data_IF_075664009024
#
_entry.id   IF_075664009024
#
_cell.length_a   1.000
_cell.length_b   1.000
_cell.length_c   1.000
_cell.angle_alpha   90.00
_cell.angle_beta   90.00
_cell.angle_gamma   90.00
#
_symmetry.space_group_name_H-M   'P 1'
#
loop_
_entity.id
_entity.type
_entity.pdbx_description
1 polymer ?
#
# COMPACT_ATOMS: atom_id res chain seq x y z
N UNK A 1 -14.90 -7.69 35.25
CA UNK A 1 -15.31 -7.91 33.42
C UNK A 1 -13.93 -7.00 33.20
N UNK A 2 -12.77 -8.37 32.52
CA UNK A 2 -11.66 -7.73 32.01
C UNK A 2 -11.51 -7.87 30.17
N UNK A 3 -11.48 -7.37 30.08
CA UNK A 3 -11.56 -7.28 28.40
C UNK A 3 -10.03 -7.82 27.21
N UNK A 4 -9.85 -7.93 26.45
CA UNK A 4 -8.63 -8.22 25.85
C UNK A 4 -7.92 -6.93 25.88
N UNK A 5 -6.41 -6.79 25.81
CA UNK A 5 -5.78 -5.71 25.31
C UNK A 5 -5.05 -5.39 23.86
N UNK A 6 -5.17 -4.53 23.11
CA UNK A 6 -4.61 -4.20 21.74
C UNK A 6 -3.67 -3.73 21.99
N UNK A 7 -2.14 -4.27 22.28
CA UNK A 7 -0.98 -3.87 22.18
C UNK A 7 -0.73 -2.76 20.98
N UNK A 8 0.26 -1.51 21.53
CA UNK A 8 0.36 -0.81 20.88
C UNK A 8 1.88 -0.05 21.07
N UNK A 9 2.52 -0.30 19.65
CA UNK A 9 1.98 -1.25 18.73
C UNK A 9 1.82 -2.14 18.30
N UNK A 10 0.59 -2.56 17.89
CA UNK A 10 -0.11 -4.04 17.08
C UNK A 10 1.15 -4.77 16.93
N UNK A 11 0.98 -5.99 17.55
CA UNK A 11 1.93 -7.04 17.54
C UNK A 11 1.55 -8.20 16.75
N UNK A 12 2.37 -8.42 15.99
CA UNK A 12 1.84 -9.87 14.71
C UNK A 12 3.08 -11.54 15.66
N UNK A 13 2.24 -12.24 15.27
CA UNK A 13 3.25 -13.54 15.84
C UNK A 13 2.36 -14.86 15.08
N UNK A 14 3.36 -15.59 14.95
CA UNK A 14 2.80 -16.90 14.27
C UNK A 14 2.70 -18.01 15.58
N UNK A 15 3.38 -17.67 16.50
CA UNK A 15 3.38 -18.50 17.43
C UNK A 15 2.30 -18.44 18.62
N UNK A 16 1.36 -19.50 18.14
CA UNK A 16 0.27 -19.39 18.89
C UNK A 16 0.42 -20.64 19.17
N UNK A 17 0.40 -21.16 21.24
CA UNK A 17 0.11 -22.10 21.86
C UNK A 17 -1.27 -23.39 21.25
N UNK A 18 -1.70 -24.16 20.86
CA UNK A 18 -2.00 -25.17 20.35
C UNK A 18 -2.31 -25.64 21.90
N UNK A 19 -3.62 -25.77 21.89
CA UNK A 19 -4.34 -26.84 23.47
C UNK A 19 -4.91 -27.92 22.65
N UNK A 20 -4.85 -29.11 23.38
CA UNK A 20 -4.62 -30.58 23.13
C UNK A 20 -4.95 -31.34 24.66
N UNK A 21 -5.51 -32.67 24.27
CA UNK A 21 -5.66 -33.03 25.51
C UNK A 21 -5.05 -33.05 26.95
N UNK A 22 -3.77 -33.01 26.49
CA UNK A 22 -2.52 -33.18 27.83
C UNK A 22 -2.52 -31.43 28.17
N UNK A 23 -3.53 -30.23 27.32
CA UNK A 23 -3.34 -29.06 27.64
C UNK A 23 -3.95 -29.01 29.46
N UNK A 24 -3.29 -28.73 30.13
CA UNK A 24 -3.79 -27.99 32.23
C UNK A 24 -3.94 -26.24 32.07
N UNK A 25 -4.66 -25.94 31.57
CA UNK A 25 -5.04 -24.38 31.55
C UNK A 25 -6.04 -24.11 32.07
N UNK A 26 -5.74 -23.22 32.97
CA UNK A 26 -7.13 -22.37 33.62
C UNK A 26 -7.65 -21.54 32.31
N UNK A 27 -8.88 -20.09 33.23
CA UNK A 27 -9.31 -19.30 32.38
C UNK A 27 -8.52 -17.63 32.04
N UNK A 28 -7.39 -17.97 32.63
CA UNK A 28 -6.57 -17.01 32.88
C UNK A 28 -5.52 -16.87 31.98
N UNK A 29 -4.86 -18.68 31.95
CA UNK A 29 -4.02 -19.05 30.85
C UNK A 29 -4.75 -18.97 29.53
N UNK A 30 -5.48 -19.62 29.52
CA UNK A 30 -6.64 -19.70 28.18
C UNK A 30 -6.65 -18.25 27.29
N UNK A 31 -7.04 -17.15 28.53
CA UNK A 31 -7.51 -16.01 27.98
C UNK A 31 -5.80 -15.25 27.28
N UNK A 32 -4.92 -15.49 27.28
CA UNK A 32 -3.70 -15.05 26.78
C UNK A 32 -3.57 -15.59 25.51
N UNK A 33 -3.81 -16.77 24.88
CA UNK A 33 -4.11 -17.36 23.37
C UNK A 33 -4.92 -16.49 22.74
N UNK A 34 -5.90 -16.07 23.11
CA UNK A 34 -7.10 -15.42 22.51
C UNK A 34 -6.86 -14.07 22.64
N UNK A 35 -6.38 -13.57 23.64
CA UNK A 35 -5.61 -11.87 23.28
C UNK A 35 -4.42 -11.93 22.49
N UNK A 36 -3.93 -12.91 22.34
CA UNK A 36 -2.92 -12.81 21.15
C UNK A 36 -3.26 -13.01 19.68
N UNK A 37 -4.54 -13.80 19.35
CA UNK A 37 -5.22 -14.09 18.39
C UNK A 37 -5.88 -12.85 17.94
N UNK A 38 -6.31 -12.04 18.87
CA UNK A 38 -7.28 -10.98 18.75
C UNK A 38 -6.02 -9.61 18.56
N UNK A 39 -5.15 -9.86 19.11
CA UNK A 39 -3.97 -8.74 18.68
C UNK A 39 -3.33 -9.06 16.72
N UNK A 40 -3.57 -10.55 16.60
CA UNK A 40 -2.95 -9.98 15.64
C UNK A 40 -4.07 -10.20 13.83
N UNK A 41 -5.52 -10.33 15.08
CA UNK A 41 -6.31 -9.92 13.76
C UNK A 41 -6.46 -8.69 14.01
N UNK A 42 -5.88 -7.77 15.07
CA UNK A 42 -5.79 -6.23 15.07
C UNK A 42 -4.66 -5.55 14.22
N UNK A 43 -3.78 -6.60 14.36
CA UNK A 43 -2.68 -5.86 13.57
C UNK A 43 -2.65 -6.33 11.86
N UNK A 44 -3.19 -7.41 11.53
CA UNK A 44 -4.07 -7.66 9.94
C UNK A 44 -4.81 -6.57 9.81
N UNK A 45 -5.87 -6.09 10.64
CA UNK A 45 -6.41 -5.18 10.38
C UNK A 45 -6.23 -3.87 9.89
N UNK A 46 -4.97 -3.49 10.35
CA UNK A 46 -3.97 -2.02 10.62
C UNK A 46 -3.07 -2.39 9.36
N UNK A 47 -2.83 -2.98 8.69
CA UNK A 47 -2.14 -3.54 7.63
C UNK A 47 -3.47 -3.15 6.63
N UNK A 48 -3.63 -3.83 6.56
CA UNK A 48 -5.21 -3.92 5.27
C UNK A 48 -5.56 -2.13 5.19
N UNK A 49 -5.90 -1.78 6.68
CA UNK A 49 -6.38 -0.26 6.30
C UNK A 49 -5.22 0.87 5.95
N UNK A 50 -3.68 0.49 6.29
CA UNK A 50 -3.14 1.21 5.56
C UNK A 50 -2.29 0.75 4.13
N UNK A 51 -3.11 -0.57 3.58
CA UNK A 51 -2.66 -0.80 2.31
C UNK A 51 -3.86 -0.10 1.18
N UNK A 52 -4.75 -0.09 1.87
CA UNK A 52 -5.80 0.70 1.15
C UNK A 52 -6.04 1.85 0.94
N UNK A 53 -4.99 2.71 1.78
CA UNK A 53 -4.87 4.35 2.41
C UNK A 53 -3.85 4.81 0.58
N UNK A 54 -4.87 5.39 -0.39
CA UNK A 54 -4.12 6.11 -1.70
C UNK A 54 -2.96 7.26 -0.87
N UNK A 55 -1.83 7.09 -1.85
CA UNK A 55 -1.51 7.98 -1.63
C UNK A 55 -0.86 9.00 -3.12
N UNK A 56 -1.02 10.34 -3.15
CA UNK A 56 -0.81 10.83 -3.94
C UNK A 56 0.74 11.08 -4.35
N UNK A 57 1.09 10.61 -6.07
CA UNK A 57 2.36 10.72 -6.39
C UNK A 57 2.24 11.42 -7.72
N UNK A 58 2.59 12.83 -7.54
CA UNK A 58 3.34 13.51 -8.89
C UNK A 58 4.04 13.14 -9.99
N UNK A 59 3.85 13.14 -10.99
CA UNK A 59 4.56 12.40 -12.28
C UNK A 59 5.10 13.48 -13.06
N UNK A 60 6.05 14.29 -13.33
CA UNK A 60 6.15 15.20 -13.85
C UNK A 60 6.28 14.94 -15.52
N UNK A 61 6.19 15.35 -15.93
CA UNK A 61 5.81 14.93 -18.05
C UNK A 61 7.84 15.13 -18.56
N UNK A 62 8.42 15.97 -17.75
CA UNK A 62 10.00 16.14 -18.02
C UNK A 62 10.92 15.22 -17.71
N UNK A 63 10.35 14.34 -16.81
CA UNK A 63 11.32 12.90 -16.11
C UNK A 63 11.45 11.34 -16.94
N UNK A 64 10.48 11.88 -18.60
CA UNK A 64 10.92 10.55 -19.10
C UNK A 64 11.83 10.20 -20.01
N UNK A 65 12.39 8.90 -20.08
CA UNK A 65 13.33 9.35 -20.92
C UNK A 65 12.83 9.25 -22.26
N UNK A 66 13.71 8.86 -23.56
CA UNK A 66 13.57 9.21 -24.73
C UNK A 66 13.57 8.25 -25.52
N UNK A 67 13.89 6.74 -24.86
CA UNK A 67 13.34 6.23 -25.87
C UNK A 67 12.11 4.81 -25.09
N UNK A 68 11.88 3.97 -26.02
CA UNK A 68 10.85 3.50 -25.74
C UNK A 68 11.78 1.74 -25.12
N UNK A 69 11.08 1.07 -24.16
CA UNK A 69 10.39 1.76 -22.90
C UNK A 69 10.39 3.08 -22.77
N UNK A 70 9.98 3.89 -22.65
CA UNK A 70 9.85 5.23 -21.57
C UNK A 70 10.14 5.13 -20.17
N UNK A 71 10.64 5.10 -19.19
CA UNK A 71 10.79 5.44 -18.09
C UNK A 71 11.03 6.72 -17.12
N UNK A 72 10.70 6.61 -16.06
CA UNK A 72 10.87 7.46 -14.97
C UNK A 72 10.62 7.32 -13.53
N UNK A 73 12.14 7.57 -12.95
CA UNK A 73 11.90 7.03 -11.18
C UNK A 73 11.67 7.91 -10.84
N UNK A 74 10.47 7.72 -9.69
CA UNK A 74 9.60 9.20 -8.83
C UNK A 74 10.35 8.63 -7.50
N UNK A 75 10.69 9.55 -6.69
CA UNK A 75 10.75 9.17 -5.05
C UNK A 75 9.35 9.04 -4.60
N UNK A 76 8.55 8.42 -3.77
CA UNK A 76 7.37 7.89 -3.11
C UNK A 76 7.52 7.44 -1.28
N UNK A 77 7.77 8.52 -0.56
CA UNK A 77 8.43 7.97 0.64
C UNK A 77 7.26 6.86 1.38
N UNK A 78 8.33 5.63 1.74
CA UNK A 78 7.51 4.67 2.89
C UNK A 78 7.15 3.67 1.61
N UNK A 79 7.90 3.60 0.49
CA UNK A 79 7.43 2.39 -0.32
C UNK A 79 8.87 1.48 -0.40
N UNK A 80 9.03 0.19 -0.22
CA UNK A 80 9.33 -0.80 -0.60
C UNK A 80 10.03 -1.25 -1.43
N UNK A 81 10.89 -2.37 -1.79
CA UNK A 81 11.08 -3.29 -3.05
C UNK A 81 10.07 -4.44 -3.08
N UNK A 82 9.91 -4.26 -2.04
CA UNK A 82 8.41 -5.86 -1.39
C UNK A 82 7.18 -5.20 -2.09
N UNK A 83 7.01 -4.15 -2.22
CA UNK A 83 5.50 -3.10 -2.62
C UNK A 83 5.17 -3.69 -3.95
N UNK A 84 3.78 -3.97 -3.95
CA UNK A 84 3.13 -4.13 -5.38
C UNK A 84 1.98 -3.41 -5.69
N UNK A 85 2.26 -2.14 -5.76
CA UNK A 85 0.89 -1.08 -5.36
C UNK A 85 0.29 -0.69 -6.39
N UNK A 86 -0.95 -0.90 -6.70
CA UNK A 86 -1.86 -0.48 -7.23
C UNK A 86 -2.47 0.93 -8.05
N UNK A 87 -1.80 1.32 -8.83
CA UNK A 87 -1.64 2.73 -9.64
C UNK A 87 -3.24 2.84 -9.91
N UNK A 88 -3.79 4.30 -9.44
CA UNK A 88 -5.47 4.77 -10.11
C UNK A 88 -4.74 6.01 -10.41
N UNK A 89 -5.84 6.41 -11.40
CA UNK A 89 -6.10 8.38 -11.75
C UNK A 89 -6.19 9.42 -10.29
N UNK A 90 -5.38 10.22 -10.13
CA UNK A 90 -5.93 11.23 -9.12
C UNK A 90 -7.00 11.62 -9.58
N UNK A 91 -8.04 11.87 -9.02
CA UNK A 91 -9.42 12.35 -10.08
C UNK A 91 -10.15 13.28 -8.70
N UNK A 92 -9.74 14.18 -7.89
CA UNK A 92 -10.40 14.91 -7.03
C UNK A 92 -11.79 15.31 -7.00
N UNK A 93 -12.62 15.60 -6.56
CA UNK A 93 -14.16 15.74 -7.24
C UNK A 93 -14.45 17.16 -7.26
N UNK A 94 -13.20 18.07 -7.66
CA UNK A 94 -13.22 19.56 -7.53
C UNK A 94 -12.99 19.68 -9.05
N UNK A 95 -12.17 18.06 -9.97
CA UNK A 95 -11.81 18.47 -11.71
C UNK A 95 -12.84 18.28 -12.47
N UNK A 96 -12.55 19.30 -13.11
CA UNK A 96 -13.63 19.61 -14.67
C UNK A 96 -13.47 18.14 -15.18
N UNK A 97 -14.58 17.22 -16.03
CA UNK A 97 -15.02 16.37 -16.65
C UNK A 97 -13.70 16.06 -17.49
N UNK A 98 -13.39 17.06 -17.99
CA UNK A 98 -11.94 17.30 -19.44
C UNK A 98 -10.85 17.34 -18.23
N UNK A 99 -10.31 17.49 -17.78
CA UNK A 99 -9.03 17.13 -16.67
C UNK A 99 -9.25 15.74 -16.10
N UNK A 100 -10.66 14.91 -15.43
CA UNK A 100 -10.66 13.63 -15.13
C UNK A 100 -10.45 12.18 -16.62
N UNK A 101 -10.98 13.30 -17.57
CA UNK A 101 -10.83 12.63 -18.86
C UNK A 101 -8.86 12.51 -18.84
N UNK A 102 -8.46 13.61 -19.23
CA UNK A 102 -6.95 14.04 -19.14
C UNK A 102 -5.91 13.09 -18.55
N UNK A 103 -6.61 13.03 -17.43
CA UNK A 103 -5.83 12.22 -16.16
C UNK A 103 -5.49 10.61 -16.21
N UNK A 104 -6.81 10.15 -16.87
CA UNK A 104 -7.03 8.86 -16.65
C UNK A 104 -6.63 8.23 -18.47
N UNK A 105 -6.22 9.22 -19.22
CA UNK A 105 -5.38 8.89 -20.42
C UNK A 105 -3.83 8.98 -20.28
N UNK A 106 -3.59 10.12 -19.20
CA UNK A 106 -2.10 9.85 -18.93
C UNK A 106 -1.79 8.51 -17.73
N UNK A 107 -2.63 8.24 -16.97
CA UNK A 107 -2.49 7.10 -16.32
C UNK A 107 -2.30 5.84 -17.20
N UNK A 108 -3.32 5.59 -18.08
CA UNK A 108 -3.24 4.59 -18.70
C UNK A 108 -2.12 4.47 -20.17
N UNK A 109 -1.16 5.19 -20.13
CA UNK A 109 -0.17 5.43 -20.79
C UNK A 109 1.13 4.68 -20.23
N UNK A 110 0.65 4.60 -18.88
CA UNK A 110 1.83 3.55 -17.75
C UNK A 110 1.47 2.10 -18.19
N UNK A 111 2.27 1.38 -18.68
CA UNK A 111 2.11 0.36 -19.00
C UNK A 111 2.47 -1.02 -17.77
N UNK A 112 3.72 -0.55 -17.11
CA UNK A 112 4.68 -1.20 -16.03
C UNK A 112 5.04 -0.84 -15.14
N UNK A 113 5.53 -1.28 -13.86
CA UNK A 113 6.59 0.12 -12.95
C UNK A 113 7.06 -1.11 -11.92
N UNK A 114 8.29 -0.70 -11.30
CA UNK A 114 9.27 -1.46 -10.70
C UNK A 114 9.41 -0.42 -9.42
N UNK A 115 9.24 -1.26 -8.07
CA UNK A 115 9.45 -0.66 -7.17
C UNK A 115 10.50 -1.15 -6.19
N UNK A 116 11.53 0.06 -5.73
CA UNK A 116 12.53 0.41 -5.12
C UNK A 116 12.29 0.54 -3.48
N UNK A 117 13.37 0.74 -2.60
CA UNK A 117 13.18 1.25 -1.53
C UNK A 117 13.20 2.97 -1.33
N UNK A 118 12.06 3.17 -1.25
CA UNK A 118 12.32 5.05 -1.43
C UNK A 118 11.51 5.66 -2.81
N UNK A 119 11.70 4.79 -3.74
CA UNK A 119 11.17 5.06 -5.26
C UNK A 119 10.42 3.87 -5.79
N UNK A 120 9.81 4.65 -6.74
CA UNK A 120 9.14 3.58 -8.32
C UNK A 120 9.60 4.34 -9.52
N UNK A 121 9.87 3.24 -10.41
CA UNK A 121 10.36 3.67 -11.72
C UNK A 121 9.03 3.22 -12.67
N UNK A 122 8.46 4.02 -13.38
CA UNK A 122 7.09 3.77 -14.38
C UNK A 122 7.44 3.53 -15.91
N UNK A 123 7.10 2.74 -16.48
CA UNK A 123 7.46 2.29 -17.56
C UNK A 123 6.27 3.06 -18.47
N UNK A 124 6.14 3.49 -19.90
CA UNK A 124 5.22 3.58 -20.52
C UNK A 124 5.63 2.70 -22.35
N UNK A 125 5.14 1.81 -22.71
CA UNK A 125 5.55 0.76 -23.89
C UNK A 125 5.21 1.64 -24.96
N UNK A 126 4.43 2.69 -25.35
CA UNK A 126 3.72 3.13 -26.31
C UNK A 126 3.80 4.83 -26.31
N UNK A 127 3.21 5.22 -25.59
CA UNK A 127 3.42 6.92 -25.46
C UNK A 127 3.65 7.12 -24.12
N UNK A 128 4.27 8.47 -23.64
CA UNK A 128 4.86 8.97 -22.52
C UNK A 128 3.84 10.26 -22.95
N UNK A 129 3.37 10.12 -21.55
CA UNK A 129 2.57 11.66 -20.86
C UNK A 129 3.36 12.81 -21.57
N UNK A 130 2.50 13.60 -21.74
CA UNK A 130 2.99 15.46 -22.02
C UNK A 130 2.65 16.53 -21.38
N UNK A 131 1.93 15.89 -20.60
CA UNK A 131 1.70 17.16 -19.06
C UNK A 131 1.95 16.51 -17.73
N UNK A 132 2.19 17.12 -16.84
CA UNK A 132 2.36 16.66 -15.18
C UNK A 132 0.89 16.27 -14.78
N UNK A 133 0.93 15.34 -13.98
CA UNK A 133 0.11 14.45 -13.58
C UNK A 133 -0.26 13.89 -12.30
N UNK A 134 -0.72 13.34 -11.61
CA UNK A 134 -1.10 13.11 -10.40
C UNK A 134 -1.69 11.51 -9.96
N UNK A 135 -0.91 10.43 -9.75
CA UNK A 135 -1.73 9.22 -9.42
C UNK A 135 -1.83 9.01 -8.01
N UNK A 136 -2.54 8.05 -7.68
CA UNK A 136 -2.78 7.30 -6.26
C UNK A 136 -2.13 6.06 -5.94
N UNK A 137 -1.36 5.75 -5.54
CA UNK A 137 -0.64 4.63 -5.40
C UNK A 137 -1.26 3.94 -4.27
N UNK A 138 -2.04 2.71 -4.25
CA UNK A 138 -2.26 1.80 -2.91
C UNK A 138 -1.40 0.79 -2.80
N UNK A 139 -1.09 0.04 -1.86
CA UNK A 139 -0.44 -0.86 -1.16
C UNK A 139 0.81 -0.68 -0.84
N UNK A 140 0.98 0.77 -0.65
CA UNK A 140 2.70 1.48 0.14
C UNK A 140 2.91 0.37 1.63
N UNK A 141 3.69 0.36 1.39
CA UNK A 141 4.22 -0.63 3.25
C UNK A 141 4.09 0.42 4.37
N UNK A 142 4.50 1.69 4.03
CA UNK A 142 4.91 2.72 5.21
C UNK A 142 3.94 3.93 4.69
N UNK A 143 2.75 4.04 4.59
CA UNK A 143 1.74 5.34 4.65
C UNK A 143 1.45 5.98 5.54
N UNK A 144 2.60 6.34 6.81
CA UNK A 144 2.26 7.05 7.59
C UNK A 144 1.75 5.57 8.93
#
# INVERSE_FOLDING_TARGET
MIFCNVKNPPEYTTEIRRWDRETLADGQEMAFEIEQLFNNTFYNKKIQEQHERPIEVIIPASGWSNMIPYSQKVAVTGIKASDNPVISPCTPKELSPAEVKLRRKMVGMITDGETEDGYVTFYCGEKKPTGDFSVYLRGVSDNG
#
